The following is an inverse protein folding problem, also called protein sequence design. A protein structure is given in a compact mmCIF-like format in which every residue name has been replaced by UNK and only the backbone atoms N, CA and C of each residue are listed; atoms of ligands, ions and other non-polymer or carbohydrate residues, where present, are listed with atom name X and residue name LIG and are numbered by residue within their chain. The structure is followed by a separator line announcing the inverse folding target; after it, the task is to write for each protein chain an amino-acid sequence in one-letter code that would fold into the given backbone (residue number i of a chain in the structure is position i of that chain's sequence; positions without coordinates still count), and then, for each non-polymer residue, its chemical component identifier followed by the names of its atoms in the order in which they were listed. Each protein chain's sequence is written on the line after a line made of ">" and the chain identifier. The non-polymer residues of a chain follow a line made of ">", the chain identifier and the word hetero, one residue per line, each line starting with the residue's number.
data_IF_637661825053
#
_entry.id   IF_637661825053
#
_cell.length_a   1.000
_cell.length_b   1.000
_cell.length_c   1.000
_cell.angle_alpha   90.00
_cell.angle_beta   90.00
_cell.angle_gamma   90.00
#
_symmetry.space_group_name_H-M   'P 1'
#
loop_
_entity.id
_entity.type
_entity.pdbx_description
1 polymer ?
#
# COMPACT_ATOMS: atom_id res chain seq x y z
N UNK A 1 -20.71 -5.16 47.94
CA UNK A 1 -21.48 -3.76 48.28
C UNK A 1 -21.79 -3.88 46.80
N UNK A 2 -23.11 -4.10 46.62
CA UNK A 2 -23.39 -3.78 45.27
C UNK A 2 -22.43 -3.42 44.14
N UNK A 3 -22.07 -2.11 44.64
CA UNK A 3 -21.04 -1.09 44.11
C UNK A 3 -19.72 -1.71 43.40
N UNK A 4 -19.30 -2.50 44.72
CA UNK A 4 -17.54 -3.01 44.69
C UNK A 4 -17.90 -4.42 43.50
N UNK A 5 -19.00 -5.03 43.41
CA UNK A 5 -19.17 -6.38 43.12
C UNK A 5 -19.46 -6.11 41.48
N UNK A 6 -20.27 -4.58 40.78
CA UNK A 6 -19.89 -4.25 39.78
C UNK A 6 -18.85 -3.87 39.01
N UNK A 7 -18.55 -2.91 39.76
CA UNK A 7 -17.22 -2.74 38.92
C UNK A 7 -15.97 -2.98 38.96
N UNK A 8 -16.12 -4.50 39.83
CA UNK A 8 -14.80 -5.89 40.02
C UNK A 8 -15.19 -6.56 38.15
N UNK A 9 -16.39 -7.00 38.40
CA UNK A 9 -17.52 -7.58 37.25
C UNK A 9 -16.75 -6.79 35.83
N UNK A 10 -16.96 -5.34 35.53
CA UNK A 10 -16.35 -4.46 34.54
C UNK A 10 -15.07 -5.09 33.97
N UNK A 11 -14.08 -4.71 35.23
CA UNK A 11 -13.00 -4.70 35.32
C UNK A 11 -12.30 -5.49 34.81
N UNK A 12 -12.70 -6.82 35.18
CA UNK A 12 -12.48 -8.27 34.78
C UNK A 12 -13.31 -8.39 32.90
N UNK A 13 -14.40 -8.48 32.68
CA UNK A 13 -14.88 -8.54 31.58
C UNK A 13 -14.13 -7.27 30.25
N UNK A 14 -13.89 -6.17 30.57
CA UNK A 14 -13.20 -5.15 29.72
C UNK A 14 -11.96 -5.75 29.48
N UNK A 15 -10.98 -5.54 30.98
CA UNK A 15 -9.78 -5.60 30.72
C UNK A 15 -8.93 -6.71 30.85
N UNK A 16 -9.73 -7.91 31.47
CA UNK A 16 -8.99 -9.00 31.61
C UNK A 16 -9.51 -9.74 30.51
N UNK A 17 -10.45 -10.27 30.00
CA UNK A 17 -11.45 -11.23 29.18
C UNK A 17 -11.64 -10.44 27.93
N UNK A 18 -11.42 -9.00 27.55
CA UNK A 18 -11.65 -8.61 26.77
C UNK A 18 -12.85 -8.51 26.27
N UNK A 19 -13.96 -9.08 26.81
CA UNK A 19 -15.34 -8.65 26.38
C UNK A 19 -15.64 -7.04 26.58
N UNK A 20 -15.37 -6.38 25.12
CA UNK A 20 -15.42 -5.06 25.00
C UNK A 20 -17.11 -4.47 24.77
N UNK A 21 -17.88 -3.68 25.46
CA UNK A 21 -18.51 -2.99 25.57
C UNK A 21 -19.44 -3.30 26.89
N UNK A 22 -18.60 -3.74 27.81
CA UNK A 22 -19.70 -4.15 29.42
C UNK A 22 -19.03 -2.95 30.24
N UNK A 23 -20.74 -2.30 30.98
CA UNK A 23 -21.04 -1.64 32.01
C UNK A 23 -21.40 -1.43 33.47
N UNK A 24 -20.90 -0.90 34.03
CA UNK A 24 -21.55 -1.01 35.33
C UNK A 24 -22.65 -0.23 35.42
N UNK A 25 -23.43 -1.28 35.88
CA UNK A 25 -25.18 -0.48 36.52
C UNK A 25 -25.50 -1.21 38.29
N UNK A 26 -25.58 0.28 39.06
CA UNK A 26 -25.81 0.03 40.30
C UNK A 26 -26.66 0.80 40.79
N UNK A 27 -27.51 0.42 41.00
CA UNK A 27 -29.10 0.93 41.69
C UNK A 27 -28.92 1.79 43.32
N UNK A 28 -29.70 2.49 43.26
CA UNK A 28 -29.44 3.74 44.59
C UNK A 28 -28.11 4.12 44.76
N UNK A 29 -27.48 4.11 43.94
CA UNK A 29 -25.92 4.99 44.41
C UNK A 29 -26.25 6.80 43.75
N UNK A 30 -25.97 7.33 44.68
CA UNK A 30 -25.83 8.60 44.34
C UNK A 30 -24.67 10.21 45.47
N UNK A 31 -24.42 11.13 44.68
CA UNK A 31 -23.54 11.74 45.07
C UNK A 31 -22.08 10.60 44.67
N UNK A 32 -20.55 10.81 45.17
CA UNK A 32 -19.57 9.89 44.74
C UNK A 32 -19.79 8.60 44.14
N UNK A 33 -20.08 7.80 44.38
CA UNK A 33 -20.12 6.41 44.43
C UNK A 33 -21.20 6.41 42.56
N UNK A 34 -22.09 7.38 42.14
CA UNK A 34 -22.76 7.74 41.26
C UNK A 34 -21.73 7.81 40.13
N UNK A 35 -20.85 9.08 40.40
CA UNK A 35 -19.45 9.27 39.85
C UNK A 35 -18.36 8.67 39.47
N UNK A 36 -18.39 8.02 40.54
CA UNK A 36 -17.36 6.69 40.14
C UNK A 36 -17.77 5.43 39.05
N UNK A 37 -19.30 5.20 39.06
CA UNK A 37 -19.67 4.36 38.36
C UNK A 37 -19.76 5.07 36.76
N UNK A 38 -19.86 6.41 36.56
CA UNK A 38 -19.98 7.08 35.26
C UNK A 38 -18.64 7.29 34.67
N UNK A 39 -17.55 7.41 35.94
CA UNK A 39 -15.97 7.41 35.61
C UNK A 39 -15.48 6.25 35.28
N UNK A 40 -16.05 4.82 35.58
CA UNK A 40 -15.18 3.73 35.20
C UNK A 40 -16.51 3.46 33.77
N UNK A 41 -17.50 3.66 33.81
CA UNK A 41 -18.70 3.54 32.25
C UNK A 41 -17.59 4.00 30.97
N UNK A 42 -17.02 5.48 31.84
CA UNK A 42 -16.54 6.22 30.35
C UNK A 42 -15.27 6.25 29.90
N UNK A 43 -14.07 5.14 30.56
CA UNK A 43 -13.47 4.69 30.38
C UNK A 43 -13.51 3.05 29.78
N UNK A 44 -14.12 2.29 30.29
CA UNK A 44 -14.59 0.71 29.62
C UNK A 44 -14.99 1.30 28.14
N UNK A 45 -15.90 1.94 27.90
CA UNK A 45 -16.33 2.71 26.46
C UNK A 45 -15.73 2.92 26.02
N UNK A 46 -14.51 3.96 26.30
CA UNK A 46 -13.19 4.60 25.49
C UNK A 46 -12.55 3.74 25.03
N UNK A 47 -12.18 2.50 25.83
CA UNK A 47 -11.12 1.41 25.41
C UNK A 47 -11.85 0.66 24.63
N UNK A 48 -13.36 0.49 24.64
CA UNK A 48 -14.29 -0.61 23.70
C UNK A 48 -13.83 -0.21 22.63
N UNK A 49 -14.40 1.46 22.28
CA UNK A 49 -14.56 1.98 20.69
C UNK A 49 -13.17 2.02 20.37
N UNK A 50 -11.96 2.26 20.79
CA UNK A 50 -10.54 2.28 20.47
C UNK A 50 -10.37 0.90 19.82
N UNK A 51 -10.29 -0.11 20.51
CA UNK A 51 -9.60 -1.48 20.42
C UNK A 51 -10.51 -1.70 19.45
N UNK A 52 -11.63 -1.64 19.03
CA UNK A 52 -12.64 -2.23 18.11
C UNK A 52 -12.27 -1.36 16.62
N UNK A 53 -12.31 -0.26 16.84
CA UNK A 53 -11.76 0.41 15.47
C UNK A 53 -10.58 -0.15 15.10
N UNK A 54 -9.58 -0.35 16.10
CA UNK A 54 -7.90 -1.17 15.85
C UNK A 54 -8.07 -2.48 15.22
N UNK A 55 -8.91 -3.54 15.61
CA UNK A 55 -9.09 -4.98 15.49
C UNK A 55 -10.27 -5.05 13.68
N UNK A 56 -10.65 -3.75 13.48
CA UNK A 56 -11.78 -3.73 12.28
C UNK A 56 -10.40 -3.66 11.37
N UNK A 57 -9.16 -2.59 11.48
CA UNK A 57 -8.57 -2.02 10.50
C UNK A 57 -7.58 -3.43 10.15
N UNK A 58 -6.80 -3.64 11.15
CA UNK A 58 -6.34 -5.20 11.32
C UNK A 58 -7.14 -5.96 10.57
N UNK A 59 -7.90 -6.47 10.88
CA UNK A 59 -9.12 -7.35 10.03
C UNK A 59 -9.23 -7.00 8.77
N UNK A 60 -9.14 -6.28 8.14
CA UNK A 60 -8.90 -5.35 6.97
C UNK A 60 -8.01 -5.61 6.28
N UNK A 61 -7.26 -5.16 6.52
CA UNK A 61 -5.32 -5.63 6.31
C UNK A 61 -5.48 -6.67 5.53
N UNK A 62 -6.24 -7.79 7.07
CA UNK A 62 -5.37 -9.15 6.70
C UNK A 62 -6.50 -9.97 6.00
N UNK A 63 -7.46 -9.16 5.17
CA UNK A 63 -8.28 -9.84 4.09
C UNK A 63 -7.47 -9.31 3.09
N UNK A 64 -6.27 -7.88 2.70
CA UNK A 64 -5.65 -7.53 1.80
C UNK A 64 -6.55 -5.89 1.27
N UNK A 65 -7.20 -5.92 2.05
CA UNK A 65 -7.97 -4.32 2.19
C UNK A 65 -7.21 -3.51 2.61
N UNK A 66 -5.80 -2.83 2.28
CA UNK A 66 -4.89 -1.95 2.59
C UNK A 66 -5.54 -0.63 2.40
N UNK A 67 -6.41 -0.36 2.20
CA UNK A 67 -7.37 1.24 1.89
C UNK A 67 -7.70 1.86 3.20
N UNK A 68 -8.04 0.96 4.27
CA UNK A 68 -8.36 1.27 5.73
C UNK A 68 -7.54 2.01 6.71
N UNK A 69 -7.74 2.81 7.57
CA UNK A 69 -7.00 3.59 8.19
C UNK A 69 -7.37 3.76 9.90
N UNK A 70 -7.14 3.46 11.14
CA UNK A 70 -7.33 3.48 12.43
C UNK A 70 -7.66 5.63 12.36
N UNK A 71 -9.31 5.78 12.67
CA UNK A 71 -9.61 7.17 13.20
C UNK A 71 -10.25 7.41 14.39
N UNK A 72 -9.83 6.64 15.47
CA UNK A 72 -10.56 6.70 16.63
C UNK A 72 -10.01 7.52 17.36
N UNK A 73 -10.78 8.55 18.05
CA UNK A 73 -10.02 9.88 19.09
C UNK A 73 -9.41 9.37 20.20
N UNK A 74 -8.27 9.49 20.24
CA UNK A 74 -7.55 8.38 21.51
C UNK A 74 -6.85 9.58 21.97
N UNK A 75 -5.68 9.22 23.42
CA UNK A 75 -4.33 10.18 23.23
C UNK A 75 -3.76 8.61 24.51
N UNK A 76 -2.65 9.12 24.51
CA UNK A 76 -1.53 8.41 25.23
C UNK A 76 -1.12 7.38 24.40
N UNK A 77 -0.90 6.03 25.08
CA UNK A 77 -0.55 4.77 24.51
C UNK A 77 -1.21 4.21 23.16
N UNK A 78 -2.85 4.23 22.92
CA UNK A 78 -3.71 4.02 22.89
C UNK A 78 -3.40 5.07 21.00
N UNK A 79 -3.59 5.99 21.64
CA UNK A 79 -3.17 7.11 19.80
C UNK A 79 -1.64 6.31 19.36
N UNK A 80 -0.87 6.41 19.98
CA UNK A 80 0.46 5.96 19.55
C UNK A 80 0.36 4.06 19.03
N UNK A 81 -0.12 3.45 19.56
CA UNK A 81 -0.86 1.94 18.72
C UNK A 81 -1.46 2.67 17.46
N UNK A 82 -2.73 3.35 17.46
CA UNK A 82 -3.38 3.56 16.17
C UNK A 82 -2.38 3.81 15.18
N UNK A 83 -1.84 4.81 15.61
CA UNK A 83 -0.66 5.70 14.19
C UNK A 83 0.06 4.41 14.09
N UNK A 84 0.83 3.56 14.91
CA UNK A 84 1.62 2.18 14.59
C UNK A 84 1.03 1.62 13.88
N UNK A 85 -0.16 1.30 13.97
CA UNK A 85 -1.08 0.21 12.67
C UNK A 85 -1.20 1.11 11.42
N UNK A 86 -1.63 2.60 11.51
CA UNK A 86 -1.73 3.29 10.23
C UNK A 86 -0.14 2.89 9.66
N UNK A 87 0.82 2.73 10.60
CA UNK A 87 2.39 3.90 9.18
C UNK A 87 2.97 1.72 8.93
N UNK A 88 2.34 0.62 9.62
CA UNK A 88 2.55 -0.50 9.20
C UNK A 88 1.28 -0.45 8.06
N UNK A 89 0.18 -0.39 7.69
CA UNK A 89 -0.72 -0.08 7.01
C UNK A 89 0.18 0.46 5.08
N UNK A 90 0.32 1.58 6.01
CA UNK A 90 1.18 2.70 5.10
C UNK A 90 2.72 1.47 3.99
N UNK A 91 3.64 0.91 5.48
CA UNK A 91 4.60 0.38 4.59
C UNK A 91 4.05 -0.97 3.86
N UNK A 92 3.27 -1.56 3.62
CA UNK A 92 2.32 -2.71 3.50
C UNK A 92 2.19 -2.13 2.25
N UNK A 93 1.42 -1.35 2.02
CA UNK A 93 1.25 -0.70 0.59
C UNK A 93 1.88 -0.43 -0.22
N UNK A 94 3.22 0.66 0.07
CA UNK A 94 4.10 0.51 -0.47
C UNK A 94 5.26 -0.52 -0.89
N UNK A 95 4.94 -1.52 -0.07
CA UNK A 95 6.37 -2.47 -0.38
C UNK A 95 4.73 -3.29 -1.36
N UNK A 96 3.63 -3.53 -1.43
CA UNK A 96 2.95 -4.47 -2.20
C UNK A 96 2.91 -3.51 -4.15
N UNK A 97 3.07 -2.62 -3.65
CA UNK A 97 3.44 -1.63 -4.96
C UNK A 97 4.47 -1.84 -5.64
N UNK A 98 5.57 -1.73 -4.54
CA UNK A 98 6.98 -1.60 -4.99
C UNK A 98 7.49 -2.76 -5.55
N UNK A 99 6.30 -4.19 -4.73
CA UNK A 99 6.91 -5.79 -5.19
C UNK A 99 5.78 -5.88 -7.18
N UNK A 100 4.71 -5.14 -7.01
CA UNK A 100 4.09 -5.54 -8.54
C UNK A 100 5.15 -4.38 -9.56
N UNK A 101 5.47 -3.17 -9.37
CA UNK A 101 6.59 -2.70 -10.14
C UNK A 101 7.56 -3.75 -10.47
N UNK A 102 8.32 -4.62 -9.38
CA UNK A 102 9.56 -5.47 -9.70
C UNK A 102 9.49 -6.50 -10.59
N UNK A 103 7.71 -6.83 -9.95
CA UNK A 103 7.40 -8.20 -10.52
C UNK A 103 6.64 -7.89 -12.05
N UNK A 104 6.76 -6.79 -12.65
CA UNK A 104 6.06 -6.37 -13.97
C UNK A 104 7.97 -6.07 -15.31
N UNK A 105 8.83 -5.68 -13.81
CA UNK A 105 10.19 -5.48 -14.65
C UNK A 105 10.98 -6.99 -14.89
N UNK A 106 11.01 -8.10 -13.93
CA UNK A 106 11.55 -9.26 -14.53
C UNK A 106 10.47 -10.05 -15.47
N UNK A 107 9.22 -9.83 -15.52
CA UNK A 107 8.46 -10.66 -16.50
C UNK A 107 8.55 -10.06 -17.68
N UNK A 108 8.66 -8.70 -18.10
CA UNK A 108 9.43 -8.19 -18.95
C UNK A 108 10.98 -7.95 -19.31
N UNK A 109 11.87 -8.24 -18.58
CA UNK A 109 12.84 -8.50 -18.89
C UNK A 109 13.09 -10.04 -19.08
N UNK A 110 11.92 -10.69 -18.48
CA UNK A 110 12.25 -12.18 -19.59
C UNK A 110 11.63 -12.77 -20.61
N UNK A 111 10.64 -11.35 -21.25
CA UNK A 111 10.04 -11.54 -21.91
C UNK A 111 10.65 -11.23 -23.42
N UNK A 112 11.87 -9.78 -23.24
CA UNK A 112 12.14 -9.32 -24.67
C UNK A 112 13.76 -10.63 -24.23
N UNK A 113 13.61 -10.87 -23.65
CA UNK A 113 15.42 -12.22 -23.33
C UNK A 113 14.82 -13.11 -24.19
N UNK A 114 13.99 -13.75 -23.81
CA UNK A 114 13.24 -14.80 -25.11
C UNK A 114 13.26 -14.52 -26.10
N UNK A 115 12.52 -13.06 -26.52
CA UNK A 115 11.93 -12.37 -28.02
C UNK A 115 13.33 -11.94 -29.00
N UNK A 116 14.97 -12.14 -27.92
CA UNK A 116 16.08 -11.67 -28.30
C UNK A 116 16.84 -13.21 -28.43
N UNK A 117 16.23 -14.19 -28.39
CA UNK A 117 16.90 -15.67 -28.47
C UNK A 117 16.41 -16.44 -29.53
N UNK A 118 17.83 -16.48 -30.71
CA UNK A 118 17.63 -16.74 -31.98
C UNK A 118 17.81 -15.66 -32.85
N UNK A 119 17.49 -14.58 -32.59
CA UNK A 119 17.51 -13.41 -33.66
C UNK A 119 18.98 -12.65 -33.70
N UNK A 120 19.34 -12.49 -34.77
CA UNK A 120 20.97 -12.20 -34.95
C UNK A 120 20.58 -10.62 -36.09
N UNK A 121 19.56 -10.12 -36.11
CA UNK A 121 19.43 -9.26 -36.42
C UNK A 121 18.78 -8.05 -35.87
N UNK A 122 19.85 -6.97 -35.97
CA UNK A 122 19.57 -5.74 -35.14
C UNK A 122 18.53 -5.14 -34.93
N UNK A 123 17.47 -4.74 -36.58
CA UNK A 123 16.40 -3.73 -36.88
C UNK A 123 15.30 -4.76 -36.56
N UNK A 124 15.51 -6.12 -36.22
CA UNK A 124 14.67 -7.27 -35.95
C UNK A 124 14.04 -6.80 -34.62
N UNK A 125 15.17 -7.27 -33.85
CA UNK A 125 15.58 -6.66 -32.00
C UNK A 125 14.99 -5.47 -32.15
N UNK A 126 15.20 -4.44 -32.80
CA UNK A 126 15.05 -2.92 -32.21
C UNK A 126 13.55 -2.98 -32.54
N UNK A 127 12.25 -3.48 -33.62
CA UNK A 127 11.17 -3.50 -33.73
C UNK A 127 10.55 -4.11 -32.64
N UNK A 128 10.84 -5.70 -32.45
CA UNK A 128 10.66 -6.06 -31.22
C UNK A 128 10.57 -5.76 -29.36
N UNK A 129 11.96 -4.72 -29.65
CA UNK A 129 11.58 -4.31 -28.34
C UNK A 129 10.54 -2.74 -28.32
N UNK A 130 10.52 -2.18 -29.40
CA UNK A 130 9.50 -0.45 -29.60
C UNK A 130 8.33 -1.66 -29.30
N UNK A 131 7.75 -2.21 -30.11
CA UNK A 131 6.50 -2.89 -30.52
C UNK A 131 6.25 -3.31 -28.58
N UNK A 132 6.95 -3.62 -28.10
CA UNK A 132 7.08 -4.16 -26.58
C UNK A 132 7.02 -2.99 -25.19
N UNK A 133 7.84 -1.99 -25.47
CA UNK A 133 8.36 -1.20 -24.22
C UNK A 133 6.91 0.20 -24.67
N UNK A 134 6.69 0.68 -26.13
CA UNK A 134 6.30 1.86 -26.46
C UNK A 134 5.21 1.73 -25.64
N UNK A 135 4.09 0.79 -25.96
CA UNK A 135 2.50 0.54 -25.44
C UNK A 135 2.89 1.01 -23.24
N UNK A 136 3.58 -0.12 -23.10
CA UNK A 136 3.95 0.52 -21.96
C UNK A 136 4.10 1.76 -21.17
N UNK A 137 5.20 2.43 -21.94
CA UNK A 137 5.31 3.56 -21.47
C UNK A 137 4.53 4.97 -21.71
N UNK A 138 3.25 3.99 -22.64
CA UNK A 138 2.40 5.39 -23.47
C UNK A 138 3.26 5.97 -24.22
N UNK A 139 4.73 5.86 -24.66
CA UNK A 139 5.24 6.93 -25.72
C UNK A 139 4.40 6.84 -27.02
N UNK A 140 4.17 7.77 -27.36
CA UNK A 140 3.69 8.71 -28.44
C UNK A 140 4.17 8.49 -30.17
N UNK A 141 6.10 8.35 -29.89
CA UNK A 141 7.03 8.19 -30.40
C UNK A 141 8.07 7.54 -29.92
N UNK A 142 8.76 6.58 -30.70
CA UNK A 142 10.26 6.36 -30.37
C UNK A 142 10.83 5.52 -31.50
N UNK A 143 12.34 5.80 -31.07
CA UNK A 143 13.38 5.53 -32.01
C UNK A 143 15.06 4.64 -31.93
N UNK A 144 15.12 3.88 -32.71
CA UNK A 144 16.19 3.08 -31.82
C UNK A 144 17.22 3.68 -32.96
N UNK A 145 18.39 3.92 -32.62
CA UNK A 145 19.35 4.84 -33.85
C UNK A 145 20.67 3.46 -33.16
N UNK A 146 21.23 3.24 -34.39
CA UNK A 146 22.79 2.86 -34.30
C UNK A 146 24.07 4.04 -34.98
N UNK A 147 25.12 3.78 -34.13
CA UNK A 147 26.20 4.56 -34.24
C UNK A 147 27.02 3.78 -35.33
N UNK A 148 27.17 3.99 -36.54
CA UNK A 148 28.19 3.83 -37.29
C UNK A 148 29.51 4.82 -37.42
N UNK A 149 30.51 3.99 -37.76
CA UNK A 149 31.56 5.18 -38.00
C UNK A 149 31.61 5.45 -39.48
N UNK A 150 31.20 6.79 -40.05
CA UNK A 150 31.48 7.47 -41.09
C UNK A 150 32.59 8.12 -41.30
N UNK A 151 32.85 8.50 -42.75
CA UNK A 151 34.12 9.25 -43.27
C UNK A 151 34.28 10.45 -42.33
N UNK A 152 33.08 11.30 -41.78
CA UNK A 152 33.58 12.78 -41.42
C UNK A 152 33.05 12.75 -39.84
N UNK A 153 33.16 11.48 -39.35
CA UNK A 153 32.95 10.74 -38.11
C UNK A 153 31.52 10.23 -37.32
N UNK A 154 31.28 9.93 -36.47
CA UNK A 154 30.26 8.64 -36.18
C UNK A 154 28.75 9.90 -36.98
N UNK A 155 28.00 8.11 -37.61
CA UNK A 155 26.85 8.73 -37.95
C UNK A 155 25.73 7.98 -37.61
N UNK A 156 24.79 8.42 -37.25
CA UNK A 156 23.31 7.48 -36.86
C UNK A 156 22.50 6.70 -37.89
N UNK A 157 22.52 5.90 -38.11
CA UNK A 157 21.55 4.88 -38.59
C UNK A 157 20.13 4.53 -38.14
N UNK A 158 18.98 5.17 -38.54
CA UNK A 158 17.82 4.63 -37.45
C UNK A 158 17.46 3.09 -37.95
N UNK A 159 17.44 2.07 -36.88
CA UNK A 159 17.17 0.59 -37.00
C UNK A 159 16.14 0.01 -36.85
N UNK A 160 15.25 1.03 -36.17
CA UNK A 160 13.84 0.87 -35.47
C UNK A 160 12.88 2.28 -35.23
N UNK A 161 11.66 2.30 -35.21
CA UNK A 161 10.43 3.19 -34.48
C UNK A 161 9.28 3.35 -34.61
N UNK A 162 8.75 3.46 -33.88
CA UNK A 162 6.78 3.57 -33.49
C UNK A 162 6.94 4.91 -33.47
N UNK A 163 5.33 4.96 -34.14
CA UNK A 163 4.69 5.88 -34.41
C UNK A 163 5.35 7.31 -34.87
N UNK A 164 6.11 7.01 -35.74
CA UNK A 164 7.47 7.99 -36.91
C UNK A 164 6.89 7.44 -38.53
N UNK A 165 6.36 8.38 -39.15
CA UNK A 165 5.70 8.18 -40.32
C UNK A 165 7.19 7.44 -40.89
N UNK A 166 7.40 6.41 -42.03
CA UNK A 166 8.42 6.08 -42.34
C UNK A 166 9.77 6.62 -43.23
N UNK A 167 9.54 8.10 -43.34
CA UNK A 167 10.02 8.65 -44.93
C UNK A 167 10.82 9.73 -44.50
N UNK A 168 11.41 9.69 -43.65
CA UNK A 168 13.10 10.28 -43.02
C UNK A 168 13.64 9.67 -42.20
N UNK A 169 14.64 8.72 -43.52
CA UNK A 169 15.66 8.18 -43.02
C UNK A 169 16.82 9.24 -43.16
N UNK A 170 17.04 9.54 -42.15
CA UNK A 170 18.00 10.43 -41.51
C UNK A 170 18.15 11.77 -40.66
N UNK A 171 18.27 11.39 -39.25
CA UNK A 171 18.52 12.49 -38.28
C UNK A 171 20.25 12.71 -38.13
N UNK A 172 20.59 13.95 -39.14
CA UNK A 172 21.94 14.35 -38.81
C UNK A 172 22.31 14.94 -38.20
N UNK A 173 23.26 15.10 -37.17
CA UNK A 173 23.95 15.44 -35.47
C UNK A 173 23.03 16.83 -35.79
#
# INVERSE_FOLDING_TARGET
>A
SAFADEVTRVAREVGTEGRLGGQAEVEGVSGTWKRLTENVNELAGNLTRQVRAIAEVTSAVAEGDLTRSVTVEASGEVAELGDNINAMVESLRETTRANQEQDWLKTNLARISGLMQGHRDLPVVAELIMDELVPLVSAQYGAFYLAEDGDDGPELRLVGSYGYPEDTARPTR
#
